data_IF_642452774799
#
_entry.id   IF_642452774799
#
_cell.length_a   1.000
_cell.length_b   1.000
_cell.length_c   1.000
_cell.angle_alpha   90.00
_cell.angle_beta   90.00
_cell.angle_gamma   90.00
#
_symmetry.space_group_name_H-M   'P 1'
#
loop_
_entity.id
_entity.type
_entity.pdbx_description
1 polymer ?
#
# COMPACT_ATOMS: atom_id res chain seq x y z
N UNK A 1 3.98 -11.89 -26.45
CA UNK A 1 4.46 -10.54 -26.15
C UNK A 1 3.87 -10.56 -25.18
N UNK A 2 3.02 -10.45 -24.68
CA UNK A 2 1.98 -10.29 -23.24
C UNK A 2 3.38 -10.75 -22.02
N UNK A 3 3.48 -12.06 -22.13
CA UNK A 3 4.66 -12.47 -20.91
C UNK A 3 5.69 -11.98 -21.17
N UNK A 4 6.70 -10.97 -22.42
CA UNK A 4 7.89 -10.74 -22.13
C UNK A 4 7.38 -9.27 -21.70
N UNK A 5 6.71 -8.39 -21.53
CA UNK A 5 6.21 -7.29 -20.60
C UNK A 5 5.96 -7.37 -19.80
N UNK A 6 5.20 -8.39 -19.19
CA UNK A 6 4.98 -8.87 -17.73
C UNK A 6 6.24 -9.11 -16.60
N UNK A 7 7.15 -10.28 -17.30
CA UNK A 7 8.34 -10.66 -17.47
C UNK A 7 9.71 -9.35 -17.03
N UNK A 8 9.80 -8.39 -18.11
CA UNK A 8 10.38 -7.39 -18.32
C UNK A 8 10.00 -6.23 -16.70
N UNK A 9 8.31 -5.99 -16.38
CA UNK A 9 7.90 -5.56 -15.43
C UNK A 9 8.44 -6.23 -13.94
N UNK A 10 8.43 -7.34 -13.82
CA UNK A 10 8.65 -7.87 -12.84
C UNK A 10 10.60 -7.90 -12.37
N UNK A 11 11.03 -7.68 -13.35
CA UNK A 11 12.41 -8.12 -13.58
C UNK A 11 12.89 -6.91 -13.16
N UNK A 12 12.29 -5.48 -13.64
CA UNK A 12 12.51 -4.27 -13.22
C UNK A 12 12.28 -3.64 -11.56
N UNK A 13 11.19 -4.43 -11.29
CA UNK A 13 10.41 -3.87 -10.08
C UNK A 13 11.30 -4.81 -8.93
N UNK A 14 11.78 -6.22 -9.08
CA UNK A 14 13.12 -6.61 -8.37
C UNK A 14 14.00 -5.92 -8.45
N UNK A 15 14.95 -6.02 -9.91
CA UNK A 15 16.09 -4.80 -9.65
C UNK A 15 15.90 -3.83 -9.06
N UNK A 16 14.76 -2.89 -9.01
CA UNK A 16 14.73 -1.83 -8.49
C UNK A 16 15.04 -2.23 -6.84
N UNK A 17 13.82 -3.18 -6.57
CA UNK A 17 13.89 -3.75 -5.18
C UNK A 17 14.98 -4.02 -4.44
N UNK A 18 15.80 -4.69 -5.28
CA UNK A 18 17.39 -5.45 -5.14
C UNK A 18 18.39 -4.16 -4.94
N UNK A 19 18.21 -3.35 -5.59
CA UNK A 19 19.42 -2.41 -5.94
C UNK A 19 19.05 -0.84 -4.48
N UNK A 20 17.73 -0.99 -4.25
CA UNK A 20 17.36 -0.16 -3.09
C UNK A 20 18.15 -0.85 -1.89
N UNK A 21 17.76 -2.35 -1.83
CA UNK A 21 18.48 -2.71 -0.70
C UNK A 21 19.96 -2.87 -0.66
N UNK A 22 20.72 -2.82 -1.58
CA UNK A 22 22.52 -3.13 -2.23
C UNK A 22 22.59 -1.68 -1.35
N UNK A 23 21.40 -0.65 -1.57
CA UNK A 23 22.33 1.26 -1.56
C UNK A 23 22.05 1.61 -0.23
N UNK A 24 20.99 1.09 0.52
CA UNK A 24 20.55 1.22 1.68
C UNK A 24 21.38 0.29 3.01
N UNK A 25 22.50 1.28 3.51
CA UNK A 25 23.11 0.84 4.51
C UNK A 25 22.43 0.28 6.24
N UNK A 26 21.27 1.20 6.55
CA UNK A 26 20.90 1.09 7.56
C UNK A 26 19.13 1.21 6.74
N UNK A 27 18.60 -0.21 7.31
CA UNK A 27 17.53 0.29 7.19
C UNK A 27 16.40 0.32 9.05
N UNK A 28 16.25 1.91 8.82
CA UNK A 28 15.39 2.09 10.24
C UNK A 28 13.91 2.25 9.94
N UNK A 29 12.99 1.71 11.09
CA UNK A 29 11.46 1.93 10.89
C UNK A 29 10.95 3.10 9.89
N UNK A 30 11.39 4.30 10.48
CA UNK A 30 11.46 5.38 9.72
C UNK A 30 11.59 5.50 8.23
N UNK A 31 12.90 4.63 7.84
CA UNK A 31 13.34 4.86 6.27
C UNK A 31 12.17 3.88 5.49
N UNK A 32 12.05 3.01 6.10
CA UNK A 32 11.08 2.24 5.73
C UNK A 32 9.77 2.60 5.57
N UNK A 33 9.05 3.10 6.56
CA UNK A 33 7.78 3.85 6.41
C UNK A 33 7.85 5.15 6.03
N UNK A 34 8.64 6.05 5.91
CA UNK A 34 8.96 7.68 5.81
C UNK A 34 9.92 7.73 4.64
N UNK A 35 10.41 7.38 4.36
CA UNK A 35 12.11 7.14 3.56
C UNK A 35 12.62 8.25 4.23
N UNK A 36 12.84 8.31 5.39
CA UNK A 36 13.80 9.64 6.16
C UNK A 36 12.95 10.97 5.79
N UNK A 37 11.86 11.20 5.48
CA UNK A 37 10.70 12.62 5.04
C UNK A 37 11.78 12.86 4.14
N UNK A 38 12.50 12.56 3.30
CA UNK A 38 13.53 13.50 2.05
C UNK A 38 12.85 13.03 0.84
N UNK A 39 11.66 12.38 0.76
CA UNK A 39 10.76 12.43 -0.56
C UNK A 39 10.64 13.89 -1.08
N UNK A 40 10.95 14.60 -2.05
CA UNK A 40 10.33 15.64 -2.47
C UNK A 40 8.94 15.84 -3.36
N UNK A 41 8.10 16.69 -3.19
CA UNK A 41 6.46 16.42 -2.72
C UNK A 41 6.31 15.96 -4.10
N UNK A 42 6.94 15.92 -5.60
CA UNK A 42 6.19 15.40 -6.78
C UNK A 42 6.62 13.98 -6.63
N UNK A 43 7.62 13.81 -6.25
CA UNK A 43 7.96 12.24 -5.95
C UNK A 43 6.92 11.55 -4.76
N UNK A 44 6.62 12.33 -3.54
CA UNK A 44 5.50 11.97 -3.19
C UNK A 44 4.05 12.10 -3.63
N UNK A 45 3.86 13.03 -4.48
CA UNK A 45 2.55 12.87 -5.35
C UNK A 45 2.34 11.09 -5.87
N UNK A 46 3.11 11.68 -6.98
CA UNK A 46 3.33 10.17 -7.40
C UNK A 46 2.91 8.74 -7.04
N UNK A 47 4.01 8.10 -5.52
CA UNK A 47 3.85 7.42 -4.65
C UNK A 47 2.75 7.49 -4.37
N UNK A 48 1.63 8.59 -3.94
CA UNK A 48 0.58 8.65 -3.35
C UNK A 48 -0.20 8.36 -4.43
N UNK A 49 -0.70 8.67 -5.88
CA UNK A 49 -0.89 8.31 -6.77
C UNK A 49 -0.89 6.46 -7.50
N UNK A 50 0.09 5.99 -7.09
CA UNK A 50 0.27 4.66 -7.20
C UNK A 50 -0.25 3.64 -5.87
N UNK A 51 -0.12 4.46 -4.45
CA UNK A 51 -1.09 3.57 -3.50
C UNK A 51 -2.57 3.53 -4.07
N UNK A 52 -2.88 5.12 -4.01
CA UNK A 52 -4.34 4.88 -3.83
C UNK A 52 -5.26 4.03 -5.47
N UNK A 53 -4.61 4.20 -6.63
CA UNK A 53 -4.87 3.84 -7.98
C UNK A 53 -4.39 2.31 -7.61
N UNK A 54 -5.19 1.35 -7.06
CA UNK A 54 -5.37 -0.44 -7.19
C UNK A 54 -6.03 -1.15 -8.12
N UNK A 55 -5.78 -2.19 -8.52
CA UNK A 55 -6.74 -3.38 -9.16
C UNK A 55 -7.93 -3.20 -8.03
N UNK A 56 -8.36 -2.56 -7.44
CA UNK A 56 -10.09 -2.55 -7.22
C UNK A 56 -10.61 -0.99 -8.21
N UNK A 57 -9.92 -0.29 -8.41
CA UNK A 57 -10.35 0.72 -9.22
C UNK A 57 -9.97 0.23 -10.69
N UNK A 58 -9.29 -0.30 -11.50
CA UNK A 58 -9.09 -0.84 -12.48
C UNK A 58 -9.53 -1.99 -13.13
N UNK A 59 -10.10 -3.05 -12.05
CA UNK A 59 -10.69 -4.03 -12.64
C UNK A 59 -12.25 -4.01 -11.52
N UNK A 60 -12.39 -3.83 -10.37
CA UNK A 60 -13.23 -3.94 -9.57
C UNK A 60 -14.42 -2.58 -10.16
N UNK A 61 -13.83 -1.69 -10.23
CA UNK A 61 -15.11 -0.75 -10.84
C UNK A 61 -16.07 -1.15 -12.32
N UNK A 62 -15.16 -1.18 -12.71
CA UNK A 62 -15.83 -1.60 -14.76
C UNK A 62 -16.50 -2.94 -14.41
N UNK A 63 -15.87 -3.64 -14.03
CA UNK A 63 -16.80 -5.34 -13.47
C UNK A 63 -18.00 -4.98 -12.46
N UNK A 64 -17.89 -4.08 -11.49
CA UNK A 64 -19.80 -3.98 -10.99
C UNK A 64 -20.54 -2.86 -11.79
N UNK A 65 -19.65 -2.07 -12.92
CA UNK A 65 -21.04 -1.27 -13.53
C UNK A 65 -21.40 -2.24 -14.53
N UNK A 66 -20.45 -2.97 -15.26
CA UNK A 66 -20.95 -4.33 -16.17
C UNK A 66 -22.15 -5.04 -14.95
N UNK A 67 -21.78 -5.74 -14.29
CA UNK A 67 -22.85 -7.12 -14.03
C UNK A 67 -23.66 -5.82 -12.83
N UNK A 68 -24.01 -4.71 -12.56
CA UNK A 68 -24.76 -3.86 -12.02
C UNK A 68 -25.92 -2.78 -12.61
N UNK A 69 -25.00 -2.51 -13.78
CA UNK A 69 -25.35 -1.43 -14.63
C UNK A 69 -24.54 -0.07 -14.28
N UNK A 70 -25.52 0.96 -14.83
CA UNK A 70 -25.53 2.62 -14.59
C UNK A 70 -25.60 2.99 -13.59
N UNK A 71 -26.59 2.51 -12.76
CA UNK A 71 -26.91 2.93 -11.31
C UNK A 71 -25.67 2.95 -9.81
N UNK A 72 -24.57 1.87 -10.33
CA UNK A 72 -23.53 1.34 -9.75
C UNK A 72 -22.08 2.46 -9.83
N UNK A 73 -21.96 3.20 -10.90
CA UNK A 73 -21.52 4.00 -11.63
C UNK A 73 -21.77 5.55 -10.97
N UNK A 74 -23.46 5.72 -10.96
CA UNK A 74 -23.97 7.17 -10.08
C UNK A 74 -23.19 6.86 -8.78
N UNK A 75 -23.93 5.84 -8.14
CA UNK A 75 -23.57 5.11 -6.58
C UNK A 75 -22.15 5.70 -6.51
N UNK A 76 -20.74 5.35 -7.03
CA UNK A 76 -19.45 4.99 -6.81
C UNK A 76 -19.19 6.99 -7.28
N UNK A 77 -19.53 7.48 -8.27
CA UNK A 77 -19.34 8.83 -8.76
C UNK A 77 -20.04 9.74 -7.25
N UNK A 78 -20.67 9.87 -6.39
CA UNK A 78 -21.18 10.55 -5.91
C UNK A 78 -20.43 9.96 -4.20
N UNK A 79 -20.11 8.57 -4.12
CA UNK A 79 -19.40 8.51 -2.68
C UNK A 79 -18.39 9.06 -3.51
N UNK A 80 -17.25 9.18 -4.57
CA UNK A 80 -16.12 10.06 -5.16
C UNK A 80 -16.28 11.46 -4.57
N UNK A 81 -17.55 12.01 -4.78
CA UNK A 81 -17.79 13.53 -4.77
C UNK A 81 -18.15 13.74 -3.00
N UNK A 82 -18.24 12.48 -2.36
CA UNK A 82 -18.63 13.00 -0.69
C UNK A 82 -17.52 12.62 -0.21
N UNK A 83 -16.41 11.54 -0.57
CA UNK A 83 -15.24 11.34 0.25
C UNK A 83 -13.91 12.14 -0.32
N UNK A 84 -13.55 12.64 -1.24
CA UNK A 84 -12.69 13.49 -1.82
C UNK A 84 -12.63 15.22 -0.50
N UNK A 85 -13.90 15.67 -0.34
CA UNK A 85 -13.97 16.94 0.67
C UNK A 85 -13.62 16.30 1.56
N UNK A 86 -13.74 15.45 2.01
CA UNK A 86 -13.45 14.68 3.10
C UNK A 86 -12.14 14.78 3.50
N UNK A 87 -11.17 14.06 2.58
CA UNK A 87 -9.98 13.85 2.36
C UNK A 87 -9.11 15.53 2.38
N UNK A 88 -9.45 15.82 1.83
CA UNK A 88 -8.63 16.60 1.26
C UNK A 88 -9.20 17.96 2.71
N UNK A 89 -9.90 17.84 3.70
CA UNK A 89 -9.44 18.80 4.71
C UNK A 89 -9.45 18.08 6.08
N UNK A 90 -9.28 16.35 6.25
CA UNK A 90 -8.84 15.46 7.34
C UNK A 90 -7.62 15.37 6.67
N UNK A 91 -6.93 15.35 5.60
CA UNK A 91 -5.58 14.93 5.25
C UNK A 91 -4.75 15.95 5.85
N UNK A 92 -4.79 16.87 5.51
CA UNK A 92 -3.87 18.38 6.23
C UNK A 92 -3.88 18.27 7.53
N UNK A 93 -4.93 18.30 8.22
CA UNK A 93 -4.94 18.24 9.44
C UNK A 93 -4.06 17.03 10.09
N UNK A 94 -4.57 15.69 10.06
CA UNK A 94 -3.76 14.54 10.13
C UNK A 94 -2.08 14.81 9.58
N UNK A 95 -1.76 15.37 8.84
CA UNK A 95 -0.28 15.42 8.32
C UNK A 95 0.23 16.30 9.65
N UNK A 96 -0.30 17.98 9.56
CA UNK A 96 -0.17 18.46 10.44
C UNK A 96 0.23 17.76 12.16
N UNK A 97 -0.76 17.07 12.26
CA UNK A 97 -0.36 16.30 13.42
C UNK A 97 0.76 14.95 14.06
N UNK A 98 0.57 14.37 12.76
CA UNK A 98 1.69 13.67 12.57
C UNK A 98 3.23 14.10 12.50
N UNK A 99 3.06 14.95 12.25
CA UNK A 99 4.84 15.83 11.80
C UNK A 99 4.95 16.54 13.39
N UNK A 100 4.51 17.08 14.46
CA UNK A 100 4.24 17.43 15.27
C UNK A 100 4.67 16.54 16.52
N UNK A 101 3.67 15.63 16.32
CA UNK A 101 4.03 14.36 17.45
C UNK A 101 5.20 13.20 16.67
N UNK A 102 5.93 13.61 15.41
CA UNK A 102 6.94 12.95 15.20
C UNK A 102 6.42 11.48 14.81
N UNK A 103 5.50 11.48 14.69
CA UNK A 103 4.82 10.28 14.33
C UNK A 103 5.01 9.24 12.70
N UNK A 104 5.47 7.85 13.27
CA UNK A 104 5.35 7.30 11.50
C UNK A 104 3.77 6.55 10.90
N UNK A 105 2.94 5.92 12.09
CA UNK A 105 1.49 5.45 11.68
C UNK A 105 0.40 6.31 12.29
N UNK A 106 -0.49 5.92 11.67
CA UNK A 106 -1.57 6.60 11.98
C UNK A 106 -1.46 6.18 13.54
N UNK A 107 -1.89 4.82 13.91
CA UNK A 107 -2.04 4.73 15.28
C UNK A 107 -1.33 5.39 16.48
N UNK A 108 0.05 5.83 15.84
CA UNK A 108 0.86 6.73 16.59
C UNK A 108 0.23 8.45 16.93
N UNK A 109 -0.46 8.59 15.74
CA UNK A 109 -0.87 10.08 15.95
C UNK A 109 -1.93 9.75 16.41
N UNK A 110 -2.95 8.97 16.56
CA UNK A 110 -4.02 9.05 17.78
C UNK A 110 -3.50 8.89 18.87
N UNK A 111 -2.68 8.21 19.09
CA UNK A 111 -2.34 7.46 20.66
C UNK A 111 -1.68 9.33 21.43
N UNK A 112 -0.71 9.47 20.38
CA UNK A 112 -0.42 10.91 20.85
C UNK A 112 -0.87 11.96 21.02
N UNK A 113 -2.09 12.07 20.12
CA UNK A 113 -3.26 13.22 20.18
C UNK A 113 -4.21 12.95 21.66
N UNK A 114 -4.22 11.74 21.86
CA UNK A 114 -5.29 11.57 22.85
C UNK A 114 -4.77 10.74 24.36
N UNK A 115 -3.25 10.77 24.04
CA UNK A 115 -2.12 10.49 25.24
C UNK A 115 -2.82 9.26 25.78
N UNK A 116 -3.19 8.60 24.86
CA UNK A 116 -3.45 6.93 25.71
C UNK A 116 -3.01 5.94 24.52
N UNK A 117 -2.14 4.88 25.44
CA UNK A 117 -1.60 3.83 24.63
C UNK A 117 -2.63 2.63 24.34
N UNK A 118 -3.72 2.64 25.21
CA UNK A 118 -5.11 1.73 24.98
C UNK A 118 -5.84 2.21 23.58
N UNK A 119 -5.63 3.86 23.50
CA UNK A 119 -6.05 3.77 21.95
C UNK A 119 -5.31 3.68 20.95
N UNK A 120 -4.30 3.97 21.52
CA UNK A 120 -3.11 3.70 20.44
C UNK A 120 -3.19 2.06 19.76
N UNK A 121 -3.08 1.18 20.94
CA UNK A 121 -3.17 -0.25 20.31
C UNK A 121 -4.62 -0.43 19.60
N UNK A 122 -5.25 -0.20 20.14
CA UNK A 122 -7.01 -0.71 19.45
C UNK A 122 -6.99 0.29 18.01
N UNK A 123 -6.28 1.22 18.15
CA UNK A 123 -6.69 1.72 16.65
C UNK A 123 -5.25 1.11 15.44
N UNK A 124 -4.18 0.76 16.28
CA UNK A 124 -3.06 -0.58 15.62
C UNK A 124 -3.64 -1.43 14.89
N UNK A 125 -4.53 -2.42 15.78
CA UNK A 125 -5.57 -3.60 15.79
C UNK A 125 -6.66 -3.36 14.56
N UNK A 126 -7.33 -2.09 14.92
CA UNK A 126 -8.14 -2.20 14.50
C UNK A 126 -7.48 -1.60 12.54
N UNK A 127 -6.65 -0.95 12.36
CA UNK A 127 -5.68 -0.61 11.19
C UNK A 127 -5.16 -2.12 10.74
N UNK A 128 -4.61 -3.36 11.54
CA UNK A 128 -4.18 -4.35 11.40
C UNK A 128 -5.61 -5.25 10.24
N UNK A 129 -6.46 -5.49 10.85
CA UNK A 129 -7.51 -6.14 10.60
C UNK A 129 -8.25 -5.44 9.65
N UNK A 130 -8.03 -4.20 9.50
CA UNK A 130 -8.71 -3.73 8.10
C UNK A 130 -7.88 -4.07 7.00
N UNK A 131 -6.77 -4.15 7.22
CA UNK A 131 -5.68 -4.27 6.00
C UNK A 131 -5.62 -5.60 5.30
N UNK A 132 -5.96 -6.86 6.19
CA UNK A 132 -6.01 -7.80 6.15
C UNK A 132 -7.17 -8.14 4.87
N UNK A 133 -8.65 -7.78 5.04
CA UNK A 133 -9.02 -8.08 3.65
C UNK A 133 -8.76 -6.86 2.44
N UNK A 134 -8.45 -5.82 2.91
CA UNK A 134 -7.52 -5.08 1.57
C UNK A 134 -7.01 -5.88 1.14
N UNK A 135 -5.83 -6.39 1.54
CA UNK A 135 -4.62 -7.20 0.76
C UNK A 135 -5.36 -8.46 0.11
N UNK A 136 -6.22 -9.20 0.87
CA UNK A 136 -6.80 -10.19 -0.05
C UNK A 136 -7.70 -10.06 -0.93
N UNK A 137 -8.07 -8.59 -1.54
CA UNK A 137 -8.95 -8.45 -2.49
C UNK A 137 -7.77 -7.90 -3.92
N UNK A 138 -6.82 -7.48 -3.49
CA UNK A 138 -5.33 -7.26 -4.00
C UNK A 138 -4.84 -8.13 -5.05
N UNK A 139 -4.83 -9.41 -4.04
CA UNK A 139 -4.42 -10.68 -4.72
C UNK A 139 -5.62 -11.34 -5.41
N UNK A 140 -6.52 -11.33 -5.40
CA UNK A 140 -7.68 -12.03 -6.05
C UNK A 140 -8.04 -11.30 -7.28
N UNK A 141 -7.74 -9.91 -7.28
CA UNK A 141 -8.05 -9.47 -8.32
C UNK A 141 -6.30 -9.74 -9.25
N UNK A 142 -5.69 -9.47 -8.42
CA UNK A 142 -4.59 -10.23 -9.41
C UNK A 142 -4.20 -11.27 -10.07
N UNK A 143 -4.74 -12.40 -9.42
CA UNK A 143 -4.70 -13.76 -9.81
C UNK A 143 -5.93 -13.61 -10.86
N UNK A 144 -6.95 -12.97 -10.80
CA UNK A 144 -7.91 -12.74 -12.39
C UNK A 144 -7.51 -12.33 -13.35
N UNK A 145 -7.06 -11.45 -13.60
CA UNK A 145 -5.89 -10.14 -14.51
C UNK A 145 -5.22 -11.89 -14.60
N UNK A 146 -3.73 -12.57 -13.88
CA UNK A 146 -3.24 -13.23 -14.54
C UNK A 146 -4.09 -14.84 -15.08
N UNK A 147 -5.06 -15.24 -14.44
CA UNK A 147 -5.39 -16.16 -15.21
C UNK A 147 -6.23 -16.16 -17.11
N UNK A 148 -7.00 -14.70 -16.68
CA UNK A 148 -7.18 -14.18 -17.88
C UNK A 148 -6.04 -14.23 -19.55
N UNK A 149 -4.78 -13.73 -18.86
CA UNK A 149 -3.82 -13.95 -19.62
C UNK A 149 -2.75 -15.10 -20.13
N UNK A 150 -3.33 -16.02 -19.13
CA UNK A 150 -3.10 -17.66 -19.13
C UNK A 150 -2.08 -17.83 -18.32
N UNK A 151 -1.87 -16.93 -17.39
CA UNK A 151 -0.96 -17.16 -16.31
C UNK A 151 -1.04 -17.86 -14.94
N UNK A 152 -1.36 -18.85 -14.69
CA UNK A 152 -2.51 -19.63 -14.20
C UNK A 152 -1.34 -20.04 -12.49
N UNK A 153 -0.32 -20.24 -13.13
CA UNK A 153 0.66 -20.60 -11.69
C UNK A 153 1.26 -19.21 -11.46
N UNK A 154 1.63 -18.23 -11.81
CA UNK A 154 2.49 -17.18 -11.35
C UNK A 154 2.40 -16.53 -10.03
N UNK A 155 1.22 -16.64 -9.27
CA UNK A 155 0.95 -16.15 -8.07
C UNK A 155 1.58 -16.55 -6.59
N UNK A 156 1.55 -17.75 -7.17
CA UNK A 156 2.92 -18.91 -5.62
C UNK A 156 4.14 -19.04 -6.20
N UNK A 157 4.59 -19.02 -7.18
CA UNK A 157 6.25 -19.00 -7.61
C UNK A 157 6.34 -16.96 -7.38
N UNK A 158 5.95 -16.41 -7.39
CA UNK A 158 5.94 -14.97 -6.93
C UNK A 158 6.43 -14.68 -5.60
N UNK A 159 5.32 -15.38 -4.74
CA UNK A 159 5.09 -15.51 -3.21
C UNK A 159 6.53 -15.95 -2.67
N UNK A 160 6.87 -17.56 -3.02
CA UNK A 160 8.05 -18.00 -2.53
C UNK A 160 9.56 -17.30 -3.21
N UNK A 161 9.96 -16.64 -4.37
CA UNK A 161 10.34 -15.67 -4.52
C UNK A 161 10.80 -14.36 -3.61
N UNK A 162 9.69 -13.83 -3.06
CA UNK A 162 9.80 -12.86 -2.45
C UNK A 162 10.54 -13.39 -0.80
N UNK A 163 9.22 -14.58 -0.50
CA UNK A 163 10.48 -15.10 0.76
C UNK A 163 11.71 -15.52 0.61
N UNK A 164 12.43 -15.99 -0.77
CA UNK A 164 13.47 -16.08 -0.61
C UNK A 164 14.54 -15.04 -0.56
N UNK A 165 14.04 -13.82 -0.96
CA UNK A 165 14.72 -12.52 -0.94
C UNK A 165 14.52 -12.04 0.30
N UNK A 166 13.31 -12.09 1.14
CA UNK A 166 13.04 -11.42 2.69
C UNK A 166 13.74 -12.25 3.61
N UNK A 167 14.37 -13.60 3.13
CA UNK A 167 14.85 -14.05 4.53
C UNK A 167 15.55 -13.58 5.20
N UNK A 168 15.95 -12.85 6.79
CA UNK A 168 16.71 -11.99 6.93
C UNK A 168 18.23 -12.88 7.34
N UNK A 169 18.85 -12.60 6.44
CA UNK A 169 20.54 -12.33 6.58
C UNK A 169 21.04 -11.76 7.71
N UNK A 170 20.65 -10.85 7.75
CA UNK A 170 21.78 -9.72 9.05
C UNK A 170 20.18 -9.25 10.13
N UNK A 171 19.70 -9.94 11.20
CA UNK A 171 19.17 -9.28 12.49
C UNK A 171 20.00 -9.71 13.34
N UNK A 172 20.92 -8.48 13.45
CA UNK A 172 21.72 -8.22 14.98
C UNK A 172 20.59 -8.12 16.21
N UNK A 173 20.56 -8.48 17.38
CA UNK A 173 19.42 -8.64 18.34
C UNK A 173 19.54 -7.10 18.59
N UNK A 174 18.44 -6.53 18.24
CA UNK A 174 18.28 -5.22 19.62
C UNK A 174 17.97 -5.79 20.76
N UNK A 175 18.87 -5.72 21.46
CA UNK A 175 18.62 -5.53 23.30
C UNK A 175 19.30 -4.65 23.28
N UNK A 176 18.39 -3.36 23.45
CA UNK A 176 19.00 -2.08 24.65
C UNK A 176 17.83 -1.66 24.84
#
# INVERSE_FOLDING_TARGET
MTGMIVACVLLLSLGAAWLARVRSRHMTVETLLVADRALPAPMLFILTVGEIYSIGSIVAFPAGLYGHGISYGYWFLGYLLLAFPVGYFVGPAIWQRAKQYNACTLPEVFGRHFESVAFERLTAWACVIALVPWGQFQFIGLRSVLDTLGFSAAPAAGLAGCAVCSAPHDLEPLAR
#
